data_IF_856400686166
#
_entry.id   IF_856400686166
#
_cell.length_a   1.000
_cell.length_b   1.000
_cell.length_c   1.000
_cell.angle_alpha   90.00
_cell.angle_beta   90.00
_cell.angle_gamma   90.00
#
_symmetry.space_group_name_H-M   'P 1'
#
loop_
_entity.id
_entity.type
_entity.pdbx_description
1 polymer ?
#
# COMPACT_ATOMS: atom_id res chain seq x y z
N UNK A 1 -19.11 -16.37 -19.02
CA UNK A 1 -17.95 -17.93 -19.77
C UNK A 1 -16.66 -17.52 -19.36
N UNK A 2 -16.83 -16.46 -19.41
CA UNK A 2 -15.04 -16.04 -19.25
C UNK A 2 -14.23 -15.88 -17.65
N UNK A 3 -15.14 -15.32 -16.56
CA UNK A 3 -14.64 -16.10 -15.37
C UNK A 3 -14.35 -17.67 -14.97
N UNK A 4 -15.10 -18.21 -15.14
CA UNK A 4 -15.39 -20.18 -15.49
C UNK A 4 -13.95 -20.58 -15.82
N UNK A 5 -14.03 -20.00 -17.27
CA UNK A 5 -12.56 -20.59 -17.91
C UNK A 5 -11.24 -20.10 -17.32
N UNK A 6 -11.28 -19.35 -16.97
CA UNK A 6 -9.99 -18.23 -16.04
C UNK A 6 -9.98 -19.04 -14.96
N UNK A 7 -11.02 -19.41 -14.03
CA UNK A 7 -10.58 -20.88 -13.05
C UNK A 7 -10.18 -21.53 -13.10
N UNK A 8 -10.56 -22.35 -14.53
CA UNK A 8 -10.18 -23.34 -14.75
C UNK A 8 -8.74 -23.73 -15.01
N UNK A 9 -8.52 -22.73 -15.96
CA UNK A 9 -7.06 -22.47 -16.18
C UNK A 9 -5.91 -22.24 -15.20
N UNK A 10 -6.23 -21.45 -14.13
CA UNK A 10 -5.46 -20.76 -12.75
C UNK A 10 -5.71 -21.82 -12.10
N UNK A 11 -6.51 -22.38 -11.66
CA UNK A 11 -6.93 -23.19 -10.74
C UNK A 11 -5.82 -24.66 -10.94
N UNK A 12 -5.33 -25.19 -11.92
CA UNK A 12 -4.34 -26.18 -12.35
C UNK A 12 -2.90 -25.41 -12.78
N UNK A 13 -2.48 -23.99 -12.26
CA UNK A 13 -0.93 -23.42 -12.60
C UNK A 13 -0.41 -23.66 -11.47
N UNK A 14 0.74 -24.40 -11.69
CA UNK A 14 2.42 -24.61 -10.95
C UNK A 14 2.51 -23.28 -10.26
N UNK A 15 2.90 -22.84 -8.50
CA UNK A 15 2.67 -21.81 -8.27
C UNK A 15 2.27 -20.92 -8.22
N UNK A 16 0.80 -21.20 -8.13
CA UNK A 16 -0.84 -20.45 -8.03
C UNK A 16 -1.73 -20.85 -7.08
N UNK A 17 -2.17 -19.51 -5.88
CA UNK A 17 -3.06 -20.46 -5.51
C UNK A 17 -4.33 -18.97 -5.50
N UNK A 18 -5.22 -19.93 -5.68
CA UNK A 18 -6.50 -19.52 -6.90
C UNK A 18 -7.47 -19.59 -5.59
N UNK A 19 -8.52 -18.61 -5.00
CA UNK A 19 -9.62 -18.90 -4.18
C UNK A 19 -10.91 -17.89 -4.49
N UNK A 20 -11.98 -18.56 -4.87
CA UNK A 20 -13.12 -18.17 -5.55
C UNK A 20 -13.52 -17.47 -4.43
N UNK A 21 -14.33 -16.57 -4.47
CA UNK A 21 -15.45 -15.83 -3.30
C UNK A 21 -14.28 -15.35 -1.98
N UNK A 22 -12.88 -14.76 -2.11
CA UNK A 22 -12.70 -14.55 -1.28
C UNK A 22 -13.10 -12.87 -0.34
N UNK A 23 -12.70 -12.94 0.35
CA UNK A 23 -13.09 -11.66 1.14
C UNK A 23 -12.22 -10.87 1.68
N UNK A 24 -12.12 -9.71 0.71
CA UNK A 24 -11.06 -8.47 0.55
C UNK A 24 -11.19 -7.66 1.94
N UNK A 25 -12.11 -7.81 3.03
CA UNK A 25 -11.55 -7.77 4.19
C UNK A 25 -10.62 -8.22 4.96
N UNK A 26 -10.13 -9.23 4.37
CA UNK A 26 -8.82 -9.92 5.07
C UNK A 26 -7.43 -9.78 4.35
N UNK A 27 -7.46 -8.93 3.75
CA UNK A 27 -6.76 -8.29 2.90
C UNK A 27 -6.47 -6.80 2.77
N UNK A 28 -7.07 -5.81 3.88
CA UNK A 28 -7.01 -4.57 3.83
C UNK A 28 -7.00 -4.33 5.14
N UNK A 29 -6.00 -3.29 5.42
CA UNK A 29 -5.92 -3.13 6.75
C UNK A 29 -7.41 -2.24 7.55
N UNK A 30 -8.63 -1.68 6.85
CA UNK A 30 -9.69 -1.44 7.27
C UNK A 30 -10.49 -2.32 8.10
N UNK A 31 -9.63 -3.65 7.39
CA UNK A 31 -10.63 -5.24 7.72
C UNK A 31 -12.56 -4.47 7.46
N UNK A 32 -12.52 -4.42 6.00
CA UNK A 32 -13.32 -4.08 4.91
C UNK A 32 -13.58 -4.02 3.72
N UNK A 33 -14.60 -4.80 3.36
CA UNK A 33 -14.52 -4.85 1.76
C UNK A 33 -15.41 -6.65 1.81
N UNK A 34 -16.25 -6.34 0.32
CA UNK A 34 -16.87 -7.55 -0.04
C UNK A 34 -15.90 -8.20 -0.62
N UNK A 35 -16.22 -9.27 -1.45
CA UNK A 35 -15.75 -10.38 -2.08
C UNK A 35 -15.31 -10.20 -2.93
N UNK A 36 -14.13 -10.71 -3.76
CA UNK A 36 -13.62 -10.99 -4.73
C UNK A 36 -13.96 -11.76 -5.92
N UNK A 37 -14.29 -11.82 -6.94
CA UNK A 37 -14.46 -12.94 -7.73
C UNK A 37 -13.56 -14.09 -7.82
N UNK A 38 -12.22 -13.89 -7.95
CA UNK A 38 -10.50 -14.57 -7.72
C UNK A 38 -9.63 -13.54 -6.95
N UNK A 39 -9.42 -14.38 -6.55
CA UNK A 39 -8.20 -13.87 -5.17
C UNK A 39 -6.83 -14.80 -5.71
N UNK A 40 -5.88 -14.90 -6.55
CA UNK A 40 -4.94 -15.53 -7.11
C UNK A 40 -3.69 -15.00 -6.42
N UNK A 41 -2.84 -15.88 -5.83
CA UNK A 41 -1.73 -16.19 -5.35
C UNK A 41 -0.70 -16.06 -6.09
N UNK A 42 0.07 -15.47 -7.07
CA UNK A 42 1.49 -15.82 -7.92
C UNK A 42 2.57 -15.87 -6.98
N UNK A 43 3.24 -17.13 -7.29
CA UNK A 43 4.76 -17.68 -6.02
C UNK A 43 5.62 -17.48 -6.95
N UNK A 44 5.68 -16.87 -8.37
CA UNK A 44 6.93 -17.53 -9.70
C UNK A 44 6.08 -15.95 -10.22
N UNK A 45 7.90 -15.50 -11.23
CA UNK A 45 7.47 -14.86 -11.97
C UNK A 45 6.74 -15.65 -13.64
N UNK A 46 6.84 -16.57 -13.56
CA UNK A 46 6.27 -17.49 -14.22
C UNK A 46 4.78 -17.31 -14.06
N UNK A 47 4.56 -17.94 -13.11
CA UNK A 47 3.07 -18.00 -12.41
C UNK A 47 2.71 -16.65 -12.55
N UNK A 48 3.09 -15.67 -12.56
CA UNK A 48 2.46 -14.11 -12.59
C UNK A 48 1.85 -13.44 -14.42
N UNK A 49 3.18 -13.79 -14.80
CA UNK A 49 2.76 -13.81 -16.17
C UNK A 49 1.91 -14.67 -17.17
N UNK A 50 1.72 -16.01 -16.74
CA UNK A 50 0.85 -16.94 -17.28
C UNK A 50 -0.68 -16.09 -16.34
N UNK A 51 -0.73 -15.92 -15.25
CA UNK A 51 -2.15 -15.19 -14.84
C UNK A 51 -2.29 -14.08 -15.10
N UNK A 52 -2.09 -13.73 -15.50
CA UNK A 52 -2.57 -11.94 -16.40
C UNK A 52 -2.69 -12.30 -17.62
N UNK A 53 -1.94 -13.44 -18.50
CA UNK A 53 -2.34 -13.50 -19.67
C UNK A 53 -3.40 -14.11 -19.80
N UNK A 54 -3.89 -15.10 -18.95
CA UNK A 54 -5.26 -16.24 -18.74
C UNK A 54 -6.55 -14.75 -18.55
N UNK A 55 -5.95 -14.11 -17.88
CA UNK A 55 -7.04 -13.14 -16.80
C UNK A 55 -7.45 -11.99 -18.22
N UNK A 56 -6.21 -11.21 -18.75
CA UNK A 56 -6.77 -10.58 -20.14
C UNK A 56 -7.63 -11.61 -21.52
N UNK A 57 -6.98 -12.60 -21.55
CA UNK A 57 -7.79 -13.71 -22.65
C UNK A 57 -9.17 -13.59 -22.45
N UNK A 58 -9.14 -14.18 -20.81
CA UNK A 58 -10.65 -14.68 -20.87
C UNK A 58 -11.74 -13.29 -20.82
N UNK A 59 -11.24 -11.61 -20.46
CA UNK A 59 -11.61 -10.24 -20.37
C UNK A 59 -11.89 -10.49 -18.83
N UNK A 60 -11.09 -10.82 -17.69
CA UNK A 60 -11.60 -10.93 -16.66
C UNK A 60 -10.81 -9.78 -16.39
N UNK A 61 -11.55 -8.61 -15.29
CA UNK A 61 -10.53 -7.75 -14.87
C UNK A 61 -10.19 -8.04 -13.89
N UNK A 62 -8.74 -7.22 -13.59
CA UNK A 62 -7.69 -7.66 -12.41
C UNK A 62 -7.37 -6.50 -11.88
N UNK A 63 -6.96 -6.47 -10.65
CA UNK A 63 -5.84 -5.76 -9.89
C UNK A 63 -4.79 -6.47 -8.99
N UNK A 64 -3.72 -6.01 -8.81
CA UNK A 64 -2.83 -6.51 -8.37
C UNK A 64 -3.05 -5.41 -6.84
N UNK A 65 -2.58 -6.12 -5.94
CA UNK A 65 -2.78 -5.30 -4.15
C UNK A 65 -1.30 -5.99 -3.47
N UNK A 66 -0.98 -5.27 -2.88
CA UNK A 66 -0.12 -5.60 -1.65
C UNK A 66 -0.89 -6.10 -0.54
N UNK A 67 -0.23 -5.10 0.89
CA UNK A 67 -1.39 -5.32 2.00
C UNK A 67 -2.74 -4.39 2.05
N UNK A 68 -2.98 -3.99 1.03
CA UNK A 68 -4.24 -2.97 1.02
C UNK A 68 -4.20 -1.95 2.03
N UNK A 69 -3.15 -1.86 2.72
CA UNK A 69 -2.72 -0.80 4.19
C UNK A 69 -2.95 0.67 3.42
N UNK A 70 -3.65 0.90 1.70
CA UNK A 70 -3.86 1.88 1.70
C UNK A 70 -5.15 1.85 0.45
N UNK A 71 -6.20 1.00 0.66
CA UNK A 71 -7.12 0.62 0.22
C UNK A 71 -8.64 0.48 0.78
N UNK A 72 -9.81 1.30 0.21
CA UNK A 72 -10.92 0.91 0.95
C UNK A 72 -11.52 0.50 -0.54
N UNK A 73 -12.04 -1.02 0.14
CA UNK A 73 -12.94 -2.01 -0.75
C UNK A 73 -14.29 -2.01 -0.40
N UNK A 74 -15.12 -1.98 -1.41
CA UNK A 74 -16.60 -1.57 -1.75
C UNK A 74 -17.24 -2.39 -0.69
N UNK A 75 -18.39 -2.80 -0.24
CA UNK A 75 -18.97 -3.85 0.31
C UNK A 75 -19.56 -4.78 -0.39
N UNK A 76 -19.88 -4.35 -2.48
CA UNK A 76 -20.43 -5.30 -2.59
C UNK A 76 -19.12 -5.95 -3.53
N UNK A 77 -17.69 -5.89 -3.34
CA UNK A 77 -16.57 -6.30 -3.57
C UNK A 77 -16.01 -5.94 -4.89
N UNK A 78 -15.14 -6.74 -5.23
CA UNK A 78 -14.54 -6.70 -6.51
C UNK A 78 -14.92 -7.65 -7.56
N UNK A 79 -15.79 -7.24 -8.55
CA UNK A 79 -16.04 -7.83 -10.17
C UNK A 79 -14.81 -7.84 -11.02
N UNK A 80 -13.95 -9.52 -10.79
CA UNK A 80 -12.94 -9.88 -11.55
C UNK A 80 -11.91 -10.86 -10.46
N UNK A 81 -10.38 -10.43 -10.89
CA UNK A 81 -9.54 -11.05 -9.87
C UNK A 81 -8.43 -10.36 -9.30
N UNK A 82 -8.27 -10.57 -7.91
CA UNK A 82 -7.50 -9.82 -7.35
C UNK A 82 -5.79 -10.55 -6.98
N UNK A 83 -4.64 -9.87 -7.88
CA UNK A 83 -3.51 -10.21 -7.70
C UNK A 83 -3.35 -10.46 -6.75
N UNK A 84 -2.07 -11.29 -5.86
CA UNK A 84 -1.01 -10.78 -4.48
C UNK A 84 0.68 -11.50 -5.11
N UNK A 85 1.37 -11.00 -4.67
CA UNK A 85 2.56 -11.66 -4.96
C UNK A 85 2.85 -12.63 -3.66
N UNK A 86 3.28 -13.99 -4.20
CA UNK A 86 3.90 -14.42 -3.12
C UNK A 86 5.14 -14.54 -3.07
N UNK A 87 5.49 -15.97 -3.10
CA UNK A 87 7.34 -16.27 -2.29
C UNK A 87 8.30 -16.37 -3.28
N UNK A 88 8.17 -15.86 -5.01
CA UNK A 88 9.41 -15.39 -5.18
C UNK A 88 9.67 -13.70 -4.81
N UNK A 89 8.16 -13.05 -4.68
CA UNK A 89 8.44 -11.34 -4.57
C UNK A 89 8.98 -11.17 -3.12
N UNK A 90 8.94 -11.93 -2.08
CA UNK A 90 9.44 -11.94 -0.86
C UNK A 90 10.73 -12.56 -0.02
N UNK A 91 11.32 -12.14 -1.07
CA UNK A 91 12.88 -12.51 -0.98
C UNK A 91 13.39 -11.30 -0.63
N UNK A 92 14.60 -11.18 0.29
CA UNK A 92 15.45 -9.92 0.12
C UNK A 92 17.17 -10.73 0.24
N UNK A 93 18.02 -10.23 -0.91
CA UNK A 93 18.91 -10.13 -1.24
C UNK A 93 19.73 -9.15 -1.14
N UNK A 94 21.19 -9.84 -0.33
CA UNK A 94 22.10 -8.92 0.09
C UNK A 94 23.31 -8.87 -1.46
N UNK A 95 23.86 -7.46 -1.77
CA UNK A 95 24.82 -7.75 -2.68
C UNK A 95 25.93 -8.00 -1.98
N UNK A 96 27.21 -8.18 -2.16
CA UNK A 96 28.33 -8.31 -2.09
C UNK A 96 29.51 -7.03 -0.41
N UNK A 97 28.68 -6.06 -1.38
CA UNK A 97 28.95 -4.92 -0.59
C UNK A 97 28.42 -4.24 0.83
N UNK A 98 27.58 -5.45 1.20
CA UNK A 98 26.79 -5.60 2.70
C UNK A 98 25.80 -4.32 2.39
N UNK A 99 25.97 -3.92 1.42
CA UNK A 99 24.83 -2.43 1.84
C UNK A 99 23.69 -2.26 0.72
N UNK A 100 23.44 -3.34 -0.26
CA UNK A 100 22.69 -2.73 -1.29
C UNK A 100 21.87 -4.14 -1.36
N UNK A 101 20.54 -4.05 -1.18
CA UNK A 101 19.44 -4.72 -0.98
C UNK A 101 18.28 -5.29 -2.20
N UNK A 102 18.50 -6.04 -2.65
CA UNK A 102 17.52 -6.70 -3.92
C UNK A 102 16.62 -6.84 -3.02
N UNK A 103 15.40 -6.44 -3.07
CA UNK A 103 13.87 -6.46 -2.52
C UNK A 103 13.00 -6.04 -3.26
N UNK A 104 12.45 -8.08 -3.28
CA UNK A 104 10.85 -8.02 -3.35
C UNK A 104 9.79 -7.38 -3.45
N UNK A 105 8.98 -7.05 -4.08
CA UNK A 105 7.72 -5.90 -4.25
C UNK A 105 6.73 -6.88 -2.90
N UNK A 106 6.77 -7.93 -2.81
CA UNK A 106 5.70 -8.58 -2.11
C UNK A 106 6.20 -8.80 -0.52
N UNK A 107 7.86 -8.18 -0.35
CA UNK A 107 8.28 -8.53 1.51
C UNK A 107 7.09 -7.56 1.77
N UNK A 108 6.95 -7.56 3.31
CA UNK A 108 6.85 -6.50 4.14
C UNK A 108 7.40 -5.59 4.53
N UNK A 109 7.02 -4.17 4.36
CA UNK A 109 8.08 -3.44 4.51
C UNK A 109 8.51 -2.99 6.06
N UNK A 110 7.42 -3.71 7.39
CA UNK A 110 8.15 -3.78 8.78
C UNK A 110 8.90 -4.94 8.44
N UNK A 111 9.30 -5.78 8.30
CA UNK A 111 10.07 -6.93 7.49
C UNK A 111 11.31 -6.13 7.10
N UNK A 112 11.63 -5.73 6.73
CA UNK A 112 12.60 -4.92 5.27
C UNK A 112 13.40 -3.94 6.71
N UNK A 113 12.68 -3.33 7.05
CA UNK A 113 13.17 -2.34 8.45
C UNK A 113 13.46 -2.55 9.26
N UNK A 114 13.36 -4.29 9.67
CA UNK A 114 13.98 -4.64 10.69
C UNK A 114 15.21 -5.76 10.51
N UNK A 115 15.29 -5.95 9.01
CA UNK A 115 16.51 -6.77 8.40
C UNK A 115 17.57 -6.02 8.58
N UNK A 116 17.29 -4.61 7.76
CA UNK A 116 18.18 -3.45 7.94
C UNK A 116 18.87 -3.26 9.12
N UNK A 117 17.87 -2.88 10.37
CA UNK A 117 18.37 -2.95 11.82
C UNK A 117 19.17 -4.35 11.60
N UNK A 118 18.45 -5.26 11.70
CA UNK A 118 19.42 -6.43 12.19
C UNK A 118 20.95 -6.60 11.33
N UNK A 119 20.92 -5.83 10.31
CA UNK A 119 22.66 -5.85 9.61
C UNK A 119 22.78 -4.59 9.95
N UNK A 120 22.76 -3.76 10.45
CA UNK A 120 23.53 -2.39 10.98
C UNK A 120 23.52 -1.31 9.66
N UNK A 121 22.24 -1.15 8.92
CA UNK A 121 21.90 -0.41 7.83
C UNK A 121 20.99 0.49 7.85
N UNK A 122 21.74 1.49 7.71
CA UNK A 122 20.75 3.14 8.21
C UNK A 122 20.13 3.70 6.71
N UNK A 123 19.20 4.14 7.20
CA UNK A 123 18.37 4.68 5.86
C UNK A 123 16.69 4.66 5.58
N UNK A 124 16.29 3.56 6.68
CA UNK A 124 14.82 2.78 6.65
C UNK A 124 14.42 3.21 7.90
N UNK A 125 15.01 4.04 9.08
CA UNK A 125 14.42 4.37 10.32
C UNK A 125 12.71 4.66 10.20
N UNK A 126 13.08 5.91 9.47
CA UNK A 126 11.61 6.43 9.13
C UNK A 126 10.45 5.86 8.69
N UNK A 127 10.57 4.19 8.28
CA UNK A 127 9.89 3.67 8.19
C UNK A 127 9.09 2.53 8.75
N UNK A 128 9.79 2.90 9.84
CA UNK A 128 8.71 2.40 11.27
C UNK A 128 7.75 2.03 11.59
N UNK A 129 6.99 1.38 11.81
CA UNK A 129 5.29 1.52 11.95
C UNK A 129 4.52 2.20 10.56
N UNK A 130 5.31 2.19 9.46
CA UNK A 130 4.46 2.02 8.17
C UNK A 130 3.90 0.91 7.90
N UNK A 131 2.69 0.65 7.84
CA UNK A 131 2.45 -0.94 7.28
C UNK A 131 2.32 -1.05 5.65
N UNK A 132 2.30 -2.09 5.10
CA UNK A 132 2.16 -2.22 3.73
C UNK A 132 3.50 -3.64 3.04
N UNK A 133 3.21 -3.28 1.98
CA UNK A 133 4.29 -4.49 1.43
C UNK A 133 5.43 -3.06 0.09
N UNK A 134 6.67 -3.61 -0.04
CA UNK A 134 7.85 -2.67 -0.51
C UNK A 134 7.44 -2.38 -2.00
N UNK A 135 6.23 -3.07 -2.45
CA UNK A 135 6.22 -2.52 -3.88
C UNK A 135 4.51 -1.69 -3.97
N UNK A 136 4.05 -1.75 -2.78
CA UNK A 136 2.65 -0.52 -2.04
C UNK A 136 3.48 0.85 -1.61
N UNK A 137 5.23 0.43 -1.13
CA UNK A 137 5.64 1.46 -0.23
C UNK A 137 6.22 2.56 -1.71
N UNK A 138 6.88 1.78 -2.58
CA UNK A 138 7.09 2.09 -3.87
C UNK A 138 6.46 3.03 -4.85
N UNK A 139 5.62 2.40 -4.98
CA UNK A 139 4.18 2.93 -6.18
C UNK A 139 3.77 4.19 -5.07
N UNK A 140 3.68 4.28 -4.27
CA UNK A 140 3.33 5.47 -2.95
C UNK A 140 4.41 6.48 -2.64
N UNK A 141 5.41 6.36 -2.65
CA UNK A 141 6.51 7.14 -2.25
C UNK A 141 6.60 6.93 -0.91
N UNK A 142 6.52 5.92 -0.06
CA UNK A 142 6.04 5.78 1.14
C UNK A 142 7.60 6.45 1.90
N UNK A 143 6.63 7.30 3.07
CA UNK A 143 7.78 8.25 3.93
C UNK A 143 7.29 9.78 4.78
N UNK A 144 7.64 10.30 4.92
CA UNK A 144 7.64 11.21 5.91
C UNK A 144 7.94 12.42 5.40
N UNK A 145 7.82 13.56 5.60
CA UNK A 145 8.40 15.12 5.21
C UNK A 145 9.25 15.47 4.14
N UNK A 146 10.61 14.58 5.21
CA UNK A 146 12.07 14.60 4.98
C UNK A 146 12.88 13.52 4.48
N UNK A 147 11.99 12.31 4.52
CA UNK A 147 12.60 11.04 4.35
C UNK A 147 11.75 10.03 3.56
N UNK A 148 11.86 9.24 2.65
CA UNK A 148 10.76 8.61 1.65
C UNK A 148 11.71 7.43 0.88
N UNK A 149 11.05 6.41 0.70
CA UNK A 149 11.42 5.64 0.02
C UNK A 149 12.36 5.38 -1.23
N UNK A 150 11.85 6.09 -1.99
CA UNK A 150 12.66 6.57 -3.57
C UNK A 150 13.81 7.64 -3.22
N UNK A 151 14.26 8.29 -2.56
CA UNK A 151 15.70 8.42 -2.22
C UNK A 151 16.73 7.36 -1.55
N UNK A 152 16.60 6.24 -1.34
CA UNK A 152 17.02 5.12 -0.92
C UNK A 152 17.18 4.00 -2.59
N UNK A 153 16.38 4.24 -3.32
CA UNK A 153 16.05 3.63 -4.88
C UNK A 153 17.39 3.61 -5.84
N UNK A 154 17.76 2.65 -6.15
CA UNK A 154 19.04 2.55 -7.31
C UNK A 154 18.33 2.03 -8.56
N UNK A 155 17.19 1.21 -8.26
CA UNK A 155 16.44 0.45 -9.92
C UNK A 155 15.27 -0.55 -9.10
N UNK A 156 14.22 -0.39 -10.23
CA UNK A 156 12.93 -0.81 -10.25
C UNK A 156 13.13 -1.77 -11.35
N UNK A 157 12.51 -2.79 -10.51
CA UNK A 157 12.28 -4.13 -12.07
C UNK A 157 10.60 -4.15 -12.15
N UNK A 158 9.96 -3.68 -13.37
CA UNK A 158 8.65 -4.24 -13.52
C UNK A 158 7.96 -5.11 -13.98
N UNK A 159 6.97 -5.44 -14.16
CA UNK A 159 6.36 -6.39 -15.53
C UNK A 159 5.52 -5.35 -16.01
N UNK A 160 5.22 -5.16 -17.62
CA UNK A 160 4.26 -4.99 -18.46
C UNK A 160 3.78 -5.79 -19.05
N UNK A 161 2.47 -5.86 -18.75
CA UNK A 161 1.48 -7.02 -19.51
C UNK A 161 1.99 -7.44 -21.27
N UNK A 162 2.20 -5.88 -21.69
CA UNK A 162 2.11 -6.08 -23.26
C UNK A 162 3.23 -6.34 -23.66
N UNK A 163 4.36 -5.66 -22.51
CA UNK A 163 5.83 -5.88 -23.63
C UNK A 163 7.30 -6.47 -22.23
N UNK A 164 6.25 -7.30 -21.49
CA UNK A 164 8.00 -7.92 -20.17
C UNK A 164 7.76 -7.38 -19.34
N UNK A 165 9.41 -7.46 -18.74
CA UNK A 165 9.99 -7.08 -17.93
C UNK A 165 10.69 -6.09 -18.47
N UNK A 166 10.83 -5.13 -17.07
CA UNK A 166 11.39 -3.47 -17.46
C UNK A 166 12.34 -3.06 -16.59
N UNK A 167 13.42 -2.08 -16.40
CA UNK A 167 13.75 -1.85 -15.88
C UNK A 167 14.19 -0.28 -15.42
N UNK A 168 14.10 0.27 -14.54
CA UNK A 168 14.13 1.88 -14.14
C UNK A 168 15.02 2.09 -13.35
N UNK A 169 16.04 2.82 -13.55
CA UNK A 169 17.08 3.38 -12.84
C UNK A 169 16.65 4.35 -12.10
N UNK A 170 16.66 4.55 -10.52
CA UNK A 170 16.53 5.20 -9.51
C UNK A 170 16.08 6.81 -9.82
N UNK A 171 17.03 7.12 -10.77
CA UNK A 171 17.34 8.82 -11.41
C UNK A 171 16.12 8.91 -12.38
N UNK A 172 15.79 7.86 -13.05
CA UNK A 172 15.03 7.73 -14.06
C UNK A 172 14.00 8.03 -13.58
N UNK A 173 13.43 7.89 -12.24
CA UNK A 173 11.79 8.07 -11.85
C UNK A 173 11.97 9.57 -10.91
N UNK A 174 11.28 10.02 -11.23
CA UNK A 174 10.41 11.21 -10.70
C UNK A 174 9.77 10.81 -8.89
N UNK A 175 10.32 11.19 -8.30
CA UNK A 175 9.62 10.74 -7.10
C UNK A 175 8.82 12.20 -6.00
N UNK A 176 7.80 11.77 -6.32
CA UNK A 176 7.06 13.08 -5.71
C UNK A 176 6.34 12.80 -4.39
N UNK A 177 5.33 13.57 -3.95
CA UNK A 177 4.62 13.50 -2.60
C UNK A 177 3.70 12.59 -2.77
N UNK A 178 3.59 11.58 -2.25
CA UNK A 178 2.81 9.84 -2.66
C UNK A 178 2.59 9.49 -3.67
N UNK A 179 3.45 10.14 -4.41
CA UNK A 179 4.03 9.43 -6.26
C UNK A 179 4.91 9.16 -6.76
N UNK A 180 4.78 8.21 -7.62
CA UNK A 180 6.16 7.79 -8.40
C UNK A 180 5.81 7.71 -9.80
N UNK A 181 6.90 8.29 -11.08
CA UNK A 181 6.46 8.16 -12.31
C UNK A 181 6.61 7.21 -12.78
N UNK A 182 6.44 5.83 -12.26
CA UNK A 182 6.60 4.29 -12.54
C UNK A 182 4.87 4.48 -13.47
N UNK A 183 4.63 3.72 -14.41
CA UNK A 183 3.33 3.89 -14.76
C UNK A 183 2.67 2.51 -14.82
N UNK A 184 1.53 3.15 -14.14
CA UNK A 184 0.18 2.43 -13.69
C UNK A 184 -0.35 1.18 -13.89
N UNK A 185 -0.16 1.21 -15.33
CA UNK A 185 -0.29 -0.58 -15.70
C UNK A 185 1.36 -1.40 -15.47
N UNK A 186 1.75 -1.29 -15.45
CA UNK A 186 2.60 -1.94 -14.54
C UNK A 186 3.21 -2.28 -13.37
N UNK A 187 3.38 -3.85 -12.97
CA UNK A 187 3.67 -4.62 -12.02
C UNK A 187 5.28 -4.31 -11.20
N UNK A 188 5.08 -4.15 -10.09
CA UNK A 188 6.61 -3.64 -9.67
C UNK A 188 6.72 -4.87 -8.95
N UNK A 189 7.59 -5.90 -9.57
CA UNK A 189 8.12 -7.03 -9.23
C UNK A 189 9.48 -6.71 -7.99
N UNK A 190 10.34 -5.96 -7.90
CA UNK A 190 11.37 -5.90 -6.92
C UNK A 190 11.75 -4.69 -6.95
N UNK A 191 13.15 -4.13 -6.11
CA UNK A 191 13.73 -2.85 -5.93
C UNK A 191 15.11 -3.00 -5.60
N UNK A 192 15.74 -2.37 -6.24
CA UNK A 192 16.91 -2.39 -5.29
C UNK A 192 17.27 -1.26 -4.06
N UNK A 193 17.89 -1.32 -3.38
CA UNK A 193 17.78 -0.02 -2.09
C UNK A 193 19.17 0.43 -1.91
N UNK A 194 19.76 1.04 -1.61
CA UNK A 194 21.33 1.59 -1.21
C UNK A 194 21.07 2.02 -0.04
N UNK A 195 21.48 1.32 1.09
CA UNK A 195 21.64 2.25 2.34
C UNK A 195 23.13 1.78 2.83
N UNK A 196 23.01 2.47 3.92
CA UNK A 196 24.58 2.89 4.63
C UNK A 196 25.07 2.40 5.79
N UNK A 197 25.67 1.85 6.24
CA UNK A 197 26.37 1.28 7.42
C UNK A 197 26.53 2.20 8.54
N UNK A 198 25.93 1.76 9.85
CA UNK A 198 25.78 2.78 11.07
C UNK A 198 25.78 1.87 12.27
N UNK A 199 26.41 2.29 13.06
CA UNK A 199 26.03 1.93 15.01
C UNK A 199 24.83 1.13 14.94
N UNK A 200 24.14 -0.30 15.35
CA UNK A 200 23.36 -0.75 15.64
C UNK A 200 22.33 -0.10 16.63
N UNK A 201 23.00 0.88 17.73
CA UNK A 201 22.57 1.56 18.87
C UNK A 201 22.22 2.96 18.04
N UNK A 202 22.69 3.38 16.87
CA UNK A 202 21.97 4.38 16.32
C UNK A 202 20.72 4.69 15.63
N UNK A 203 20.95 3.46 14.98
CA UNK A 203 19.60 3.13 14.16
C UNK A 203 18.45 2.89 15.10
N UNK A 204 18.53 2.33 16.10
CA UNK A 204 17.74 1.74 17.07
C UNK A 204 16.92 2.84 17.62
N UNK A 205 17.72 3.70 18.23
CA UNK A 205 17.79 5.27 18.85
C UNK A 205 16.60 5.57 17.71
N UNK A 206 16.77 6.11 16.28
CA UNK A 206 16.14 6.72 15.31
C UNK A 206 14.83 5.83 15.51
N UNK A 207 14.57 4.74 14.99
CA UNK A 207 13.42 4.07 14.90
C UNK A 207 12.50 4.75 16.46
N UNK A 208 12.64 3.89 17.33
CA UNK A 208 12.14 4.31 18.87
C UNK A 208 11.83 5.94 18.42
N UNK A 209 12.31 7.11 18.34
CA UNK A 209 11.64 8.07 18.05
C UNK A 209 10.85 8.26 16.94
N UNK A 210 10.94 7.69 15.78
CA UNK A 210 9.65 6.91 15.18
C UNK A 210 8.49 7.26 16.00
N UNK A 211 9.13 5.81 16.06
CA UNK A 211 7.68 4.83 16.52
C UNK A 211 7.54 5.44 17.81
N UNK A 212 7.62 6.18 18.74
CA UNK A 212 7.37 7.01 19.89
C UNK A 212 6.41 8.21 19.41
N UNK A 213 6.87 8.83 18.30
CA UNK A 213 6.37 9.55 17.47
C UNK A 213 4.63 9.26 16.61
N UNK A 214 4.80 8.17 16.10
CA UNK A 214 3.78 7.67 15.64
C UNK A 214 2.66 6.97 16.74
N UNK A 215 3.34 6.74 17.67
CA UNK A 215 2.17 5.90 18.68
C UNK A 215 1.39 7.27 19.59
N UNK A 216 2.26 8.68 19.49
CA UNK A 216 1.66 9.81 19.93
C UNK A 216 0.47 10.36 19.61
N UNK A 217 0.84 10.57 18.03
CA UNK A 217 0.31 10.82 16.84
C UNK A 217 -0.76 9.80 15.83
N UNK A 218 -1.10 8.90 16.05
CA UNK A 218 -1.39 8.37 14.94
C UNK A 218 -2.19 6.89 15.75
N UNK A 219 -3.62 6.66 15.29
CA UNK A 219 -4.36 5.70 16.28
C UNK A 219 -3.83 4.17 15.75
N UNK A 220 -2.59 4.30 16.21
CA UNK A 220 -1.61 2.85 16.11
C UNK A 220 -2.60 1.39 16.87
N UNK A 221 -2.77 0.68 15.87
CA UNK A 221 -3.64 -0.45 16.17
C UNK A 221 -5.50 -0.47 16.56
N UNK A 222 -5.95 0.68 15.55
CA UNK A 222 -6.97 0.66 15.09
C UNK A 222 -7.10 0.16 13.61
N UNK A 223 -8.05 0.05 13.19
CA UNK A 223 -8.12 -0.51 11.70
C UNK A 223 -8.74 0.66 10.99
N UNK A 224 -7.79 1.18 10.13
CA UNK A 224 -7.92 1.97 9.05
C UNK A 224 -6.56 2.05 7.71
N UNK A 225 -6.64 2.86 7.01
CA UNK A 225 -6.06 2.71 5.92
C UNK A 225 -4.58 4.13 5.78
N UNK A 226 -4.59 4.45 7.47
CA UNK A 226 -3.28 5.57 7.61
C UNK A 226 -4.12 7.37 6.97
N UNK A 227 -3.87 8.26 6.26
CA UNK A 227 -3.94 9.11 6.16
C UNK A 227 -5.22 9.05 5.03
N UNK A 228 -6.02 9.63 5.11
CA UNK A 228 -7.32 9.64 4.22
C UNK A 228 -7.16 10.56 2.74
N UNK A 229 -6.62 11.69 3.56
CA UNK A 229 -6.09 12.61 2.24
C UNK A 229 -4.61 13.48 2.32
N UNK A 230 -4.57 13.60 0.96
CA UNK A 230 -3.15 14.42 0.70
C UNK A 230 -2.87 15.75 1.87
N UNK A 231 -2.07 15.91 1.65
CA UNK A 231 -2.08 17.38 2.71
C UNK A 231 -1.30 18.25 1.50
N UNK A 232 -2.70 19.33 0.96
CA UNK A 232 -1.84 20.66 0.15
C UNK A 232 -0.56 21.19 0.40
N UNK A 233 0.33 21.71 -0.36
CA UNK A 233 1.15 22.52 -0.40
C UNK A 233 1.43 23.41 0.90
N UNK A 234 0.30 23.93 1.50
CA UNK A 234 0.76 24.94 2.54
C UNK A 234 -0.08 24.94 3.82
N UNK A 235 -0.99 23.40 4.06
CA UNK A 235 -1.25 23.30 4.79
C UNK A 235 -1.47 21.61 5.28
N UNK A 236 -1.89 21.04 6.63
CA UNK A 236 -2.01 20.52 7.81
C UNK A 236 -3.21 19.70 7.14
N UNK A 237 -3.99 19.12 6.19
CA UNK A 237 -5.28 18.52 6.41
C UNK A 237 -5.96 18.26 7.63
N UNK A 238 -5.02 17.64 8.48
CA UNK A 238 -5.39 16.99 9.93
C UNK A 238 -5.77 18.16 10.58
N UNK A 239 -5.08 19.60 10.54
CA UNK A 239 -5.65 20.12 11.18
C UNK A 239 -6.70 21.26 10.70
N UNK A 240 -6.89 21.30 9.24
CA UNK A 240 -7.52 21.68 8.52
C UNK A 240 -9.10 21.22 9.42
N UNK A 241 -8.93 19.58 9.51
CA UNK A 241 -10.33 18.94 9.79
C UNK A 241 -10.69 18.76 11.42
N UNK A 242 -9.65 19.06 11.78
CA UNK A 242 -9.30 19.36 13.40
C UNK A 242 -10.48 20.55 14.16
N UNK A 243 -9.80 22.26 13.31
CA UNK A 243 -10.43 22.77 13.31
C UNK A 243 -11.89 23.08 13.01
N UNK A 244 -12.28 22.49 12.13
CA UNK A 244 -13.63 22.30 11.53
C UNK A 244 -14.59 21.33 12.88
N UNK A 245 -14.10 21.15 14.14
CA UNK A 245 -14.58 20.69 15.09
C UNK A 245 -14.59 19.09 14.38
N UNK A 246 -14.05 18.01 13.61
CA UNK A 246 -14.71 16.47 13.34
C UNK A 246 -13.87 15.84 13.65
N UNK A 247 -13.24 15.71 14.97
CA UNK A 247 -12.73 14.79 15.91
C UNK A 247 -13.60 14.19 16.44
N UNK A 248 -13.80 12.71 15.86
CA UNK A 248 -14.95 11.83 16.99
C UNK A 248 -16.19 12.13 15.67
N UNK A 249 -16.43 12.44 14.78
CA UNK A 249 -17.40 12.32 14.18
C UNK A 249 -17.61 10.94 13.35
N UNK A 250 -18.59 10.34 13.75
CA UNK A 250 -19.06 9.35 12.91
C UNK A 250 -20.43 8.98 12.23
N UNK A 251 -20.10 7.83 11.27
CA UNK A 251 -21.81 7.45 10.53
C UNK A 251 -21.18 6.10 10.57
N UNK A 252 -22.36 4.79 10.75
CA UNK A 252 -22.29 3.89 11.18
C UNK A 252 -21.74 3.46 12.43
N UNK A 253 -20.24 2.18 11.60
CA UNK A 253 -19.24 2.22 12.44
C UNK A 253 -17.78 2.52 11.61
N UNK A 254 -17.79 3.57 11.17
CA UNK A 254 -16.94 4.86 10.57
C UNK A 254 -16.83 6.30 11.60
N UNK A 255 -15.31 6.30 12.29
CA UNK A 255 -15.11 7.34 13.05
C UNK A 255 -13.50 8.08 12.71
N UNK A 256 -13.97 9.52 12.47
CA UNK A 256 -12.94 10.33 12.52
C UNK A 256 -11.88 10.03 13.57
N UNK A 257 -10.98 9.96 13.53
CA UNK A 257 -9.73 9.78 14.72
C UNK A 257 -9.90 10.64 15.65
N UNK A 258 -10.29 10.60 16.94
CA UNK A 258 -10.04 11.62 17.82
C UNK A 258 -8.00 12.20 18.78
N UNK A 259 -7.40 11.36 17.88
CA UNK A 259 -5.93 11.07 17.91
C UNK A 259 -5.48 11.81 16.47
N UNK A 260 -6.26 11.62 15.58
CA UNK A 260 -5.25 11.90 14.06
C UNK A 260 -6.60 12.37 13.35
N UNK A 261 -6.84 13.60 13.06
CA UNK A 261 -8.30 13.94 12.03
C UNK A 261 -8.06 13.41 10.89
N UNK A 262 -6.96 13.65 9.93
CA UNK A 262 -7.05 13.00 8.80
C UNK A 262 -6.88 11.23 9.18
N UNK A 263 -6.85 10.66 9.99
CA UNK A 263 -7.52 9.70 9.95
C UNK A 263 -9.31 9.25 10.24
N UNK A 264 -9.54 8.10 9.67
CA UNK A 264 -10.78 7.46 9.61
C UNK A 264 -10.97 6.15 9.84
N UNK A 265 -11.38 5.37 11.33
CA UNK A 265 -11.40 4.56 11.96
C UNK A 265 -12.28 3.48 11.76
N UNK A 266 -12.27 2.42 11.48
CA UNK A 266 -13.23 1.16 11.94
C UNK A 266 -13.14 0.70 13.22
N UNK A 267 -14.44 0.76 13.84
CA UNK A 267 -14.70 0.81 15.77
C UNK A 267 -15.27 -0.77 15.24
N UNK A 268 -15.01 -1.81 13.97
CA UNK A 268 -15.45 -2.82 14.23
C UNK A 268 -16.79 -3.43 13.23
N UNK A 269 -17.36 -2.49 13.16
CA UNK A 269 -19.11 -2.47 12.28
C UNK A 269 -18.97 -1.97 10.89
N UNK A 270 -18.16 -0.74 10.70
CA UNK A 270 -18.06 0.22 9.79
C UNK A 270 -18.41 -1.14 8.17
N UNK A 271 -19.18 -0.43 7.07
CA UNK A 271 -19.38 -0.72 6.28
C UNK A 271 -18.49 0.13 5.14
N UNK A 272 -17.80 0.06 3.86
CA UNK A 272 -17.12 0.67 3.05
C UNK A 272 -17.78 1.84 2.75
N UNK A 273 -19.34 1.65 2.82
CA UNK A 273 -20.37 3.03 2.73
C UNK A 273 -20.26 4.14 3.93
N UNK A 274 -20.16 3.16 5.23
CA UNK A 274 -19.88 4.30 6.06
C UNK A 274 -18.95 4.79 5.94
N UNK A 275 -17.35 4.27 5.73
CA UNK A 275 -16.27 5.18 5.70
C UNK A 275 -16.32 5.91 4.32
N UNK A 276 -16.50 6.07 3.01
CA UNK A 276 -17.13 6.41 2.32
C UNK A 276 -17.54 7.85 2.39
N UNK A 277 -18.67 7.21 3.31
CA UNK A 277 -19.98 8.76 3.63
C UNK A 277 -19.20 9.84 4.77
N UNK A 278 -17.92 9.35 5.87
CA UNK A 278 -17.61 10.22 6.28
C UNK A 278 -16.55 10.94 5.84
N UNK A 279 -15.73 10.43 4.55
CA UNK A 279 -14.80 10.44 3.89
C UNK A 279 -15.80 11.88 3.20
N UNK A 280 -16.44 12.16 2.19
CA UNK A 280 -17.47 13.13 1.73
C UNK A 280 -18.42 14.12 2.72
N UNK A 281 -18.25 13.55 3.96
CA UNK A 281 -18.55 14.84 4.88
C UNK A 281 -17.66 15.36 5.05
N UNK A 282 -15.90 14.98 5.49
CA UNK A 282 -14.72 15.86 5.76
C UNK A 282 -14.58 16.27 5.00
N UNK A 283 -14.74 16.04 3.82
CA UNK A 283 -14.45 16.72 2.24
C UNK A 283 -14.94 18.24 2.14
N UNK A 284 -16.44 17.97 2.46
CA UNK A 284 -17.44 18.90 2.06
C UNK A 284 -17.54 20.10 3.07
N UNK A 285 -17.37 19.73 4.63
CA UNK A 285 -16.62 20.75 5.18
C UNK A 285 -15.53 21.40 4.86
N UNK A 286 -14.60 20.79 4.85
CA UNK A 286 -13.75 20.99 4.60
C UNK A 286 -13.52 22.29 3.41
N UNK A 287 -14.15 21.90 2.52
CA UNK A 287 -14.53 23.06 1.28
C UNK A 287 -15.15 23.98 1.72
N UNK A 288 -16.25 23.96 2.53
CA UNK A 288 -17.24 24.95 2.96
C UNK A 288 -16.52 26.48 4.06
N UNK A 289 -15.49 25.83 4.92
CA UNK A 289 -14.66 26.25 5.74
C UNK A 289 -13.48 26.91 5.16
N UNK A 290 -13.07 26.64 3.98
CA UNK A 290 -11.55 27.22 3.84
C UNK A 290 -11.36 26.93 2.34
N UNK A 291 -12.61 26.74 1.28
CA UNK A 291 -12.60 27.02 -0.09
C UNK A 291 -11.76 25.90 -0.51
N UNK A 292 -11.14 25.04 0.33
CA UNK A 292 -9.96 23.70 0.02
C UNK A 292 -10.53 22.51 -0.41
N UNK A 293 -10.55 21.75 -1.62
CA UNK A 293 -10.93 20.75 -2.68
C UNK A 293 -9.63 19.47 -2.26
N UNK A 294 -10.02 18.79 -0.80
CA UNK A 294 -9.04 17.86 -0.50
C UNK A 294 -9.47 16.56 -1.65
N UNK A 295 -7.73 16.21 -1.82
CA UNK A 295 -7.52 15.11 -2.85
C UNK A 295 -7.42 13.45 -1.67
N UNK A 296 -8.15 12.77 -1.75
CA UNK A 296 -8.22 11.03 -1.26
C UNK A 296 -6.59 10.80 -1.49
N UNK A 297 -6.27 10.45 -0.79
CA UNK A 297 -4.85 9.41 -0.73
C UNK A 297 -5.10 7.82 -0.91
N UNK A 298 -6.18 7.72 -0.27
CA UNK A 298 -7.02 6.53 -0.37
C UNK A 298 -7.65 5.89 -1.35
N UNK A 299 -6.93 4.71 -1.53
CA UNK A 299 -7.63 4.19 -3.40
C UNK A 299 -9.10 3.39 -3.12
N UNK A 300 -9.84 3.53 -3.96
CA UNK A 300 -11.17 2.94 -3.74
C UNK A 300 -11.05 1.40 -4.79
N UNK A 301 -11.46 0.21 -4.27
CA UNK A 301 -11.61 -0.50 -4.99
C UNK A 301 -13.18 -1.01 -5.37
N UNK A 302 -13.95 -1.10 -6.21
CA UNK A 302 -14.89 -1.72 -6.79
C UNK A 302 -16.19 -0.75 -6.53
N UNK A 303 -16.14 0.25 -6.27
CA UNK A 303 -16.50 1.45 -5.88
C UNK A 303 -17.62 1.82 -8.00
#
# INVERSE_FOLDING_TARGET
>A
MGLFNAVMALSGMIDTDVIEDERLARHTSYRIGGKADLFVTCHSYHALRRAVAVLDREQVPWVIIGKGSNLLVADGGYRGAVISLGREFQRTVVADDGCTLTVGAGVMFARLVNDALSRSLSGLEFAVGIPGSVGGAISMNAGTRTEWIGSLVEDVVTFDPASGIKHYAGSEITWGYRECSLPRNEIILECVLKLKPAPKADIRERMERYLTRRKRTQPMGRASCGSVFRNPPDASVGKLIEDCGLKGFSIGGAEVSPVHANFIVNNGTASADDIAAVIRHVHGKVREAYGIELRPEVKFLGF
#
